data_IF_260612703194
#
_entry.id   IF_260612703194
#
_cell.length_a   1.000
_cell.length_b   1.000
_cell.length_c   1.000
_cell.angle_alpha   90.00
_cell.angle_beta   90.00
_cell.angle_gamma   90.00
#
_symmetry.space_group_name_H-M   'P 1'
#
loop_
_entity.id
_entity.type
_entity.pdbx_description
1 polymer ?
#
# COMPACT_ATOMS: atom_id res chain seq x y z
N UNK A 1 -1.83 21.85 23.10
CA UNK A 1 -1.83 20.58 22.39
C UNK A 1 -2.98 20.68 20.99
N UNK A 2 -2.89 19.98 20.16
CA UNK A 2 -3.68 20.18 19.06
C UNK A 2 -5.12 19.32 19.13
N UNK A 3 -6.24 20.11 18.81
CA UNK A 3 -7.63 20.70 19.18
C UNK A 3 -8.02 18.81 18.12
N UNK A 4 -7.29 18.33 17.27
CA UNK A 4 -7.53 17.66 16.03
C UNK A 4 -7.42 15.80 16.97
N UNK A 5 -6.35 15.98 17.59
CA UNK A 5 -5.95 14.82 18.22
C UNK A 5 -6.45 14.45 19.48
N UNK A 6 -7.49 15.48 20.19
CA UNK A 6 -8.72 15.16 21.25
C UNK A 6 -9.70 14.81 20.80
N UNK A 7 -9.99 15.26 19.63
CA UNK A 7 -11.26 15.25 18.84
C UNK A 7 -11.66 13.76 18.49
N UNK A 8 -10.38 13.56 17.44
CA UNK A 8 -10.32 11.64 17.40
C UNK A 8 -10.14 10.83 18.45
N UNK A 9 -9.67 10.93 19.83
CA UNK A 9 -9.48 9.69 20.88
C UNK A 9 -10.42 9.89 21.50
N UNK A 10 -11.28 11.21 21.77
CA UNK A 10 -12.40 11.13 21.97
C UNK A 10 -13.70 9.97 22.04
N UNK A 11 -13.48 9.06 23.02
CA UNK A 11 -15.05 8.43 22.78
C UNK A 11 -15.99 8.63 22.75
N UNK A 12 -16.34 9.22 21.54
CA UNK A 12 -18.15 9.87 21.20
C UNK A 12 -19.19 10.65 21.85
N UNK A 13 -18.66 11.34 22.19
CA UNK A 13 -19.60 12.56 22.89
C UNK A 13 -20.29 13.20 21.82
N UNK A 14 -21.36 13.06 21.63
CA UNK A 14 -22.02 13.37 20.38
C UNK A 14 -22.79 15.23 20.53
N UNK A 15 -21.87 15.84 21.44
CA UNK A 15 -22.57 16.68 21.55
C UNK A 15 -21.25 18.09 20.97
N UNK A 16 -20.62 17.83 20.61
CA UNK A 16 -19.35 18.76 20.31
C UNK A 16 -19.16 19.17 18.74
N UNK A 17 -19.49 19.56 17.44
CA UNK A 17 -19.34 19.87 16.55
C UNK A 17 -18.03 19.82 16.21
N UNK A 18 -17.24 18.47 15.67
CA UNK A 18 -16.01 17.96 15.11
C UNK A 18 -15.77 19.06 13.91
N UNK A 19 -15.24 20.05 14.44
CA UNK A 19 -14.15 20.79 13.29
C UNK A 19 -13.58 19.97 12.05
N UNK A 20 -14.76 20.20 11.20
CA UNK A 20 -14.64 19.30 10.16
C UNK A 20 -13.46 20.02 8.88
N UNK A 21 -12.39 19.30 8.91
CA UNK A 21 -11.45 19.37 7.97
C UNK A 21 -12.52 19.50 6.56
N UNK A 22 -12.46 20.79 5.97
CA UNK A 22 -12.99 21.05 4.61
C UNK A 22 -12.64 19.67 3.71
N UNK A 23 -13.60 18.56 3.07
CA UNK A 23 -13.18 17.38 2.23
C UNK A 23 -13.30 16.58 3.13
N UNK A 24 -12.76 16.35 4.04
CA UNK A 24 -12.84 15.46 4.82
C UNK A 24 -13.76 14.67 5.53
N UNK A 25 -14.50 13.15 5.54
CA UNK A 25 -15.95 12.74 5.73
C UNK A 25 -15.23 12.26 7.21
N UNK A 26 -15.94 12.13 8.45
CA UNK A 26 -15.44 11.39 9.30
C UNK A 26 -16.73 10.39 9.81
N UNK A 27 -16.57 9.73 10.02
CA UNK A 27 -17.99 8.35 10.63
C UNK A 27 -17.18 7.26 11.26
N UNK A 28 -17.36 7.47 12.93
CA UNK A 28 -17.79 6.50 13.74
C UNK A 28 -18.67 4.78 13.58
N UNK A 29 -17.96 3.68 13.40
CA UNK A 29 -18.81 2.54 13.49
C UNK A 29 -19.14 2.17 15.15
N UNK A 30 -20.31 1.99 15.63
CA UNK A 30 -20.39 1.22 17.00
C UNK A 30 -20.95 0.25 16.50
N UNK A 31 -20.62 -1.57 17.25
CA UNK A 31 -20.52 -1.56 18.55
C UNK A 31 -18.58 -1.84 18.44
N UNK A 32 -18.13 -1.93 17.10
CA UNK A 32 -16.80 -2.05 17.18
C UNK A 32 -15.60 -0.54 17.16
N UNK A 33 -15.10 -0.27 17.99
CA UNK A 33 -14.14 1.30 18.05
C UNK A 33 -13.47 1.23 16.88
N UNK A 34 -14.12 1.66 15.51
CA UNK A 34 -13.26 1.74 14.26
C UNK A 34 -13.79 3.07 13.73
N UNK A 35 -12.52 3.57 13.10
CA UNK A 35 -12.62 5.23 12.61
C UNK A 35 -12.54 5.32 11.02
N UNK A 36 -13.58 5.37 10.09
CA UNK A 36 -13.60 5.09 9.04
C UNK A 36 -13.05 7.20 8.51
N UNK A 37 -11.51 7.21 7.78
CA UNK A 37 -11.25 8.52 7.38
C UNK A 37 -11.64 8.11 6.04
N UNK A 38 -12.39 9.57 5.04
CA UNK A 38 -12.04 9.29 3.41
C UNK A 38 -12.10 10.68 2.70
N UNK A 39 -11.22 10.62 1.72
CA UNK A 39 -10.97 12.00 1.34
C UNK A 39 -11.13 11.39 -0.35
N UNK A 40 -11.54 12.35 -1.26
CA UNK A 40 -11.52 12.07 -2.98
C UNK A 40 -10.01 11.58 -3.04
N UNK A 41 -10.13 10.88 -4.72
CA UNK A 41 -9.43 10.80 -5.09
C UNK A 41 -7.98 10.94 -5.75
N UNK A 42 -7.52 12.07 -5.30
CA UNK A 42 -6.20 13.25 -5.52
C UNK A 42 -5.47 12.44 -4.94
N UNK A 43 -4.29 13.32 -5.57
CA UNK A 43 -2.66 13.55 -4.88
C UNK A 43 -2.67 13.62 -3.34
N UNK A 44 -3.16 15.24 -3.11
CA UNK A 44 -3.42 16.06 -1.94
C UNK A 44 -4.37 15.35 -0.53
N UNK A 45 -5.48 14.42 -1.58
CA UNK A 45 -6.31 13.66 -0.45
C UNK A 45 -5.44 12.16 0.09
N UNK A 46 -4.76 11.94 -0.72
CA UNK A 46 -3.46 11.03 -0.55
C UNK A 46 -2.62 10.86 0.49
N UNK A 47 -2.13 11.90 0.24
CA UNK A 47 -0.95 12.77 1.98
C UNK A 47 -1.99 13.02 2.62
N UNK A 48 -2.80 14.04 2.43
CA UNK A 48 -3.76 14.22 3.72
C UNK A 48 -4.11 12.71 4.55
N UNK A 49 -4.84 11.89 4.22
CA UNK A 49 -5.24 10.69 4.46
C UNK A 49 -4.15 10.19 5.36
N UNK A 50 -2.85 9.84 4.39
CA UNK A 50 -1.72 9.57 5.35
C UNK A 50 -1.14 10.04 6.28
N UNK A 51 -1.08 11.33 6.38
CA UNK A 51 -0.62 12.52 7.28
C UNK A 51 -1.40 12.34 8.65
N UNK A 52 -2.90 12.34 8.32
CA UNK A 52 -3.93 11.79 9.37
C UNK A 52 -3.82 10.51 9.90
N UNK A 53 -3.72 9.64 9.61
CA UNK A 53 -3.06 7.78 9.57
C UNK A 53 -1.75 8.16 10.64
N UNK A 54 -0.71 8.84 10.20
CA UNK A 54 0.16 8.57 10.70
C UNK A 54 0.42 9.45 12.13
N UNK A 55 -0.28 10.48 12.25
CA UNK A 55 -0.74 11.35 13.55
C UNK A 55 -1.14 10.89 14.33
N UNK A 56 -2.44 10.09 13.72
CA UNK A 56 -3.74 9.46 14.91
C UNK A 56 -2.62 7.95 15.46
N UNK A 57 -2.01 7.08 14.48
CA UNK A 57 -1.27 6.01 15.22
C UNK A 57 -0.33 6.39 16.19
N UNK A 58 0.90 7.07 15.73
CA UNK A 58 1.90 8.23 16.60
C UNK A 58 1.40 8.78 18.04
N UNK A 59 0.24 9.21 18.20
CA UNK A 59 -0.70 9.68 19.50
C UNK A 59 -0.85 8.46 20.62
N UNK A 60 -1.60 7.55 19.19
CA UNK A 60 -2.33 6.46 20.18
C UNK A 60 -0.89 5.56 20.89
N UNK A 61 0.37 5.86 20.50
CA UNK A 61 1.07 5.10 21.24
C UNK A 61 2.08 6.03 22.55
N UNK A 62 1.91 7.31 22.22
CA UNK A 62 2.14 8.80 23.21
C UNK A 62 1.46 8.59 24.73
N UNK A 63 0.25 7.78 24.34
CA UNK A 63 -1.05 7.91 25.59
C UNK A 63 -0.67 7.06 26.71
N UNK A 64 -0.64 7.09 28.28
CA UNK A 64 -0.60 6.41 29.06
C UNK A 64 -1.39 5.06 28.72
N UNK A 65 -1.03 3.77 29.38
CA UNK A 65 -1.62 2.88 29.46
C UNK A 65 -2.84 2.77 29.99
N UNK A 66 -3.70 3.50 30.42
CA UNK A 66 -5.31 3.59 30.12
C UNK A 66 -6.14 3.56 28.64
N UNK A 67 -4.98 4.01 27.30
CA UNK A 67 -5.48 3.44 26.28
C UNK A 67 -5.63 2.62 25.22
N UNK A 68 -6.34 2.11 24.68
CA UNK A 68 -5.72 0.91 23.74
C UNK A 68 -5.12 1.43 22.74
N UNK A 69 -3.80 0.75 22.33
CA UNK A 69 -3.13 1.07 20.88
C UNK A 69 -4.23 1.26 19.67
N UNK A 70 -3.87 2.17 18.35
CA UNK A 70 -4.43 2.14 17.55
C UNK A 70 -3.81 1.50 16.65
N UNK A 71 -4.34 0.45 15.45
CA UNK A 71 -3.74 0.23 14.31
C UNK A 71 -4.78 0.44 13.16
N UNK A 72 -4.32 0.42 11.95
CA UNK A 72 -5.05 0.13 10.71
C UNK A 72 -5.49 -1.08 10.29
N UNK A 73 -6.74 -1.03 10.20
CA UNK A 73 -7.62 -2.00 10.10
C UNK A 73 -7.17 -2.32 8.10
N UNK A 74 -7.78 -1.26 7.69
CA UNK A 74 -7.74 -1.12 5.88
C UNK A 74 -7.46 0.36 5.96
N UNK A 75 -7.34 0.43 4.57
CA UNK A 75 -7.22 -0.69 3.39
C UNK A 75 -5.33 -1.32 3.37
N UNK A 76 -4.86 -0.33 4.49
CA UNK A 76 -2.83 -0.86 3.96
C UNK A 76 -2.94 -2.07 4.69
N UNK A 77 -2.14 -3.02 5.10
CA UNK A 77 -2.26 -4.43 5.82
C UNK A 77 -1.03 -3.87 6.98
N UNK A 78 -0.59 -2.87 7.19
CA UNK A 78 0.62 -2.66 7.90
C UNK A 78 0.17 -1.47 8.65
N UNK A 79 0.86 -1.10 9.98
CA UNK A 79 0.88 0.19 10.46
C UNK A 79 1.83 1.43 10.31
N UNK A 80 2.75 1.38 9.27
CA UNK A 80 3.79 1.84 8.51
C UNK A 80 3.46 3.57 7.80
N UNK A 81 4.16 3.85 7.47
CA UNK A 81 4.58 4.82 6.49
C UNK A 81 4.06 3.97 4.65
N UNK A 82 3.12 4.41 4.12
CA UNK A 82 2.68 3.87 3.24
C UNK A 82 3.73 3.96 1.94
N UNK A 83 4.32 2.77 1.58
CA UNK A 83 5.12 2.78 0.56
C UNK A 83 5.36 3.60 -0.70
N UNK A 84 3.98 3.92 -1.00
CA UNK A 84 3.40 4.69 -2.23
C UNK A 84 3.57 6.03 -2.06
N UNK A 85 3.87 6.85 -0.83
CA UNK A 85 4.43 8.12 -0.73
C UNK A 85 5.81 8.14 -1.21
N UNK A 86 6.54 6.95 -1.39
CA UNK A 86 7.56 7.38 -2.09
C UNK A 86 7.80 7.28 -3.71
N UNK A 87 6.86 7.02 -4.01
CA UNK A 87 6.52 6.53 -5.68
C UNK A 87 5.94 7.79 -5.94
N UNK A 88 6.57 8.79 -6.88
CA UNK A 88 6.64 10.02 -7.23
C UNK A 88 4.86 9.72 -8.75
N UNK A 89 3.69 10.14 -8.37
CA UNK A 89 3.10 10.24 -9.44
C UNK A 89 1.82 8.86 -9.38
N UNK A 90 1.88 8.58 -8.27
CA UNK A 90 1.57 6.99 -7.65
C UNK A 90 0.69 6.93 -6.96
N UNK A 91 -0.32 7.75 -6.59
CA UNK A 91 -0.74 7.92 -5.41
C UNK A 91 -1.50 6.55 -5.16
N UNK A 92 -1.69 5.80 -3.77
CA UNK A 92 -2.11 4.57 -2.97
C UNK A 92 -4.17 5.00 -3.39
N UNK A 93 -4.95 4.88 -4.39
CA UNK A 93 -5.55 5.24 -4.55
C UNK A 93 -7.02 4.02 -4.79
N UNK A 94 -8.34 3.54 -4.00
CA UNK A 94 -8.93 2.85 -4.34
C UNK A 94 -10.19 3.47 -5.39
N UNK A 95 -10.82 2.69 -6.05
CA UNK A 95 -11.52 2.60 -7.30
C UNK A 95 -13.16 2.08 -6.94
N UNK A 96 -14.07 2.97 -7.43
CA UNK A 96 -15.10 1.98 -6.86
C UNK A 96 -15.77 2.16 -8.05
N UNK A 97 -16.74 1.11 -8.63
CA UNK A 97 -18.02 1.26 -10.11
C UNK A 97 -19.12 1.83 -9.09
N UNK A 98 -19.45 2.81 -8.95
CA UNK A 98 -21.03 3.70 -8.51
C UNK A 98 -21.90 3.75 -10.00
N UNK A 99 -22.94 2.69 -9.78
CA UNK A 99 -24.06 2.89 -10.23
C UNK A 99 -25.07 3.96 -10.12
N UNK A 100 -25.55 4.32 -10.83
CA UNK A 100 -26.44 5.94 -10.59
C UNK A 100 -27.58 5.23 -10.99
N UNK A 101 -28.85 5.72 -10.23
CA UNK A 101 -29.72 5.54 -10.71
C UNK A 101 -30.50 6.66 -10.95
N UNK A 102 -31.03 6.54 -12.07
CA UNK A 102 -31.74 8.14 -12.64
C UNK A 102 -33.30 8.21 -12.00
N UNK A 103 -33.33 9.13 -10.32
CA UNK A 103 -34.49 9.15 -10.33
C UNK A 103 -35.72 9.86 -10.79
N UNK A 104 -34.93 10.87 -12.27
CA UNK A 104 -35.43 11.87 -12.66
C UNK A 104 -36.49 11.39 -14.18
N UNK A 105 -36.08 9.95 -14.54
CA UNK A 105 -36.87 9.39 -15.78
C UNK A 105 -38.13 8.40 -14.99
N UNK A 106 -39.05 8.57 -15.92
CA UNK A 106 -40.29 7.84 -15.77
C UNK A 106 -39.92 6.40 -16.04
N UNK A 107 -39.16 5.89 -16.70
CA UNK A 107 -38.46 4.69 -16.59
C UNK A 107 -36.82 4.68 -15.66
N UNK A 108 -37.03 3.67 -14.97
CA UNK A 108 -36.17 3.01 -14.37
C UNK A 108 -34.75 2.56 -15.18
N UNK A 109 -33.68 3.58 -15.76
CA UNK A 109 -32.85 3.37 -17.00
C UNK A 109 -31.40 3.16 -15.92
N UNK A 110 -30.19 2.05 -16.41
CA UNK A 110 -29.12 2.28 -15.64
C UNK A 110 -28.70 3.65 -15.96
N UNK A 111 -27.94 4.52 -15.49
CA UNK A 111 -26.84 5.21 -16.37
C UNK A 111 -25.71 4.22 -16.44
N UNK A 112 -24.89 5.30 -17.09
CA UNK A 112 -23.74 4.09 -17.16
C UNK A 112 -22.74 4.63 -15.73
N UNK A 113 -22.19 3.49 -15.86
CA UNK A 113 -21.47 3.36 -14.75
C UNK A 113 -20.23 4.23 -14.81
N UNK A 114 -20.17 5.04 -13.83
CA UNK A 114 -18.89 6.03 -13.10
C UNK A 114 -18.19 5.59 -12.25
N UNK A 115 -16.77 5.34 -12.49
CA UNK A 115 -15.88 4.95 -11.90
C UNK A 115 -15.55 6.16 -10.32
N UNK A 116 -15.92 6.07 -9.27
CA UNK A 116 -14.97 7.04 -7.99
C UNK A 116 -13.77 6.73 -7.97
N UNK A 117 -13.09 7.66 -7.48
CA UNK A 117 -11.90 7.06 -6.99
C UNK A 117 -11.48 7.67 -5.60
N UNK A 118 -11.11 7.37 -4.23
CA UNK A 118 -10.85 7.79 -3.36
C UNK A 118 -9.69 7.16 -2.50
N UNK A 119 -9.22 8.35 -1.19
CA UNK A 119 -8.30 7.29 -0.55
C UNK A 119 -9.02 7.61 0.31
N UNK A 120 -8.48 6.22 1.55
CA UNK A 120 -9.26 5.87 2.81
C UNK A 120 -8.16 5.79 3.87
N UNK A 121 -8.18 5.39 5.15
CA UNK A 121 -7.93 4.89 6.22
C UNK A 121 -9.09 4.63 7.07
N UNK A 122 -9.16 3.26 7.56
CA UNK A 122 -9.97 2.37 8.65
C UNK A 122 -8.87 2.49 9.47
N UNK A 123 -9.11 3.09 10.99
CA UNK A 123 -8.14 2.63 12.10
C UNK A 123 -9.15 2.09 13.28
N UNK A 124 -8.60 0.64 13.89
CA UNK A 124 -9.00 0.36 15.05
C UNK A 124 -8.48 0.51 16.00
N UNK A 125 -9.47 0.39 17.03
CA UNK A 125 -8.46 0.42 18.43
C UNK A 125 -8.70 -0.73 19.09
N UNK A 126 -7.31 -0.93 19.86
CA UNK A 126 -6.83 -2.68 20.15
C UNK A 126 -5.84 -3.22 19.52
N UNK A 127 -5.21 -4.60 20.30
CA UNK A 127 -4.18 -4.94 19.29
C UNK A 127 -4.26 -5.04 17.85
N UNK A 128 -3.42 -5.53 17.16
CA UNK A 128 -4.24 -5.93 15.78
C UNK A 128 -4.58 -7.49 16.09
N UNK A 129 -5.33 -8.02 15.63
CA UNK A 129 -5.47 -9.63 15.47
C UNK A 129 -4.33 -10.08 15.06
N UNK A 130 -3.47 -11.58 15.59
CA UNK A 130 -2.31 -11.68 14.31
C UNK A 130 -2.76 -12.82 12.88
N UNK A 131 -4.15 -12.89 12.93
CA UNK A 131 -4.76 -13.97 12.25
C UNK A 131 -4.53 -14.11 10.66
N UNK A 132 -3.80 -12.90 10.18
CA UNK A 132 -3.80 -12.16 8.83
C UNK A 132 -2.53 -11.14 8.30
N UNK A 133 -1.55 -11.94 8.36
CA UNK A 133 -0.27 -11.04 7.39
C UNK A 133 -0.57 -11.04 5.91
N UNK A 134 -1.64 -11.12 5.49
CA UNK A 134 -1.79 -11.27 3.60
C UNK A 134 -1.91 -10.04 3.04
N UNK A 135 -0.73 -9.94 2.07
CA UNK A 135 -0.68 -8.78 1.84
C UNK A 135 -1.53 -7.94 0.75
N UNK A 136 -2.14 -6.89 0.60
CA UNK A 136 -2.85 -6.54 -0.31
C UNK A 136 -2.71 -6.33 -1.13
N UNK A 137 -3.22 -6.85 -2.58
CA UNK A 137 -3.54 -6.58 -3.75
C UNK A 137 -3.51 -5.23 -4.25
N UNK A 138 -2.58 -4.21 -5.19
CA UNK A 138 -2.76 -2.58 -5.56
C UNK A 138 -3.27 -3.26 -6.85
N UNK A 139 -2.51 -3.54 -7.79
CA UNK A 139 -2.31 -3.72 -9.28
C UNK A 139 -2.49 -5.39 -9.77
N UNK A 140 -3.65 -6.05 -10.01
CA UNK A 140 -3.93 -7.57 -11.40
C UNK A 140 -3.72 -7.22 -12.28
N UNK A 141 -2.79 -8.19 -12.82
CA UNK A 141 -2.53 -8.30 -14.28
C UNK A 141 -3.10 -9.25 -14.79
N UNK A 142 -4.17 -9.84 -15.26
CA UNK A 142 -4.58 -11.33 -15.71
C UNK A 142 -4.31 -11.91 -16.84
N UNK A 143 -3.68 -12.86 -17.11
CA UNK A 143 -2.91 -13.42 -18.49
C UNK A 143 -3.20 -15.01 -18.10
N UNK A 144 -3.74 -15.85 -19.73
CA UNK A 144 -4.17 -16.94 -19.45
C UNK A 144 -3.70 -18.02 -18.90
N UNK A 145 -2.10 -17.83 -18.48
CA UNK A 145 -1.24 -19.18 -17.97
C UNK A 145 -0.38 -18.54 -16.39
N UNK A 146 -0.76 -16.73 -16.41
CA UNK A 146 0.29 -16.16 -15.44
C UNK A 146 -0.84 -15.01 -14.69
N UNK A 147 -0.67 -14.64 -13.63
CA UNK A 147 -1.05 -13.38 -13.15
C UNK A 147 -0.01 -12.75 -12.44
N UNK A 148 0.34 -11.31 -12.64
CA UNK A 148 1.25 -10.51 -12.14
C UNK A 148 0.46 -9.76 -11.21
N UNK A 149 0.68 -9.53 -9.91
CA UNK A 149 0.16 -9.28 -8.58
C UNK A 149 1.20 -8.15 -8.41
N UNK A 150 0.76 -6.80 -8.30
CA UNK A 150 1.52 -5.68 -7.50
C UNK A 150 0.68 -5.88 -5.88
N UNK A 151 1.78 -5.93 -5.00
CA UNK A 151 1.03 -5.94 -3.70
C UNK A 151 2.04 -5.29 -2.59
N UNK A 152 1.06 -4.36 -1.93
CA UNK A 152 1.19 -4.01 -0.23
C UNK A 152 1.42 -5.55 0.93
N UNK A 153 2.95 -5.35 1.32
CA UNK A 153 3.03 -6.36 2.25
C UNK A 153 2.97 -5.45 3.80
N UNK A 154 2.88 -6.63 4.55
CA UNK A 154 2.45 -6.16 5.82
C UNK A 154 3.91 -5.20 6.57
N UNK A 155 5.25 -5.91 6.08
CA UNK A 155 6.34 -5.29 6.41
C UNK A 155 6.48 -4.19 5.83
N UNK A 156 5.38 -2.90 5.41
CA UNK A 156 5.73 -1.90 4.52
C UNK A 156 6.47 -1.54 3.19
N UNK A 157 6.87 -2.93 2.57
CA UNK A 157 6.96 -3.15 1.17
C UNK A 157 6.13 -2.79 0.16
N UNK A 158 6.33 -2.78 -0.94
CA UNK A 158 5.94 -3.29 -2.29
C UNK A 158 6.42 -4.17 -3.27
N UNK A 159 5.80 -5.36 -3.34
CA UNK A 159 6.10 -6.15 -4.48
C UNK A 159 5.63 -6.46 -5.16
N UNK A 160 6.46 -7.36 -6.31
CA UNK A 160 5.64 -7.41 -7.74
C UNK A 160 5.94 -8.85 -7.34
N UNK A 161 5.03 -9.69 -8.05
CA UNK A 161 5.01 -11.18 -7.75
C UNK A 161 4.45 -11.97 -9.80
N UNK A 162 5.01 -12.86 -9.95
CA UNK A 162 4.15 -13.90 -10.85
C UNK A 162 4.04 -14.92 -10.52
N UNK A 163 2.29 -14.94 -10.57
CA UNK A 163 1.98 -16.03 -10.07
C UNK A 163 1.20 -17.08 -11.04
N UNK A 164 2.06 -18.31 -11.31
CA UNK A 164 2.17 -19.87 -12.12
C UNK A 164 1.50 -20.97 -11.43
N UNK A 165 0.40 -21.95 -12.67
CA UNK A 165 0.63 -22.78 -11.70
C UNK A 165 1.68 -24.01 -11.19
N UNK A 166 2.96 -23.89 -11.84
CA UNK A 166 3.75 -24.30 -11.55
C UNK A 166 4.85 -23.77 -10.42
N UNK A 167 4.39 -22.84 -9.98
CA UNK A 167 5.38 -22.19 -9.00
C UNK A 167 4.66 -21.96 -8.04
N UNK A 168 3.41 -22.23 -7.93
CA UNK A 168 2.54 -21.96 -6.67
C UNK A 168 1.08 -22.60 -6.28
N UNK A 169 0.84 -23.32 -5.47
CA UNK A 169 -0.45 -24.00 -5.34
C UNK A 169 -1.25 -23.61 -6.30
N UNK A 170 -2.09 -24.76 -6.42
CA UNK A 170 -3.37 -24.78 -7.13
C UNK A 170 -4.44 -23.91 -6.58
N UNK A 171 -4.35 -23.71 -5.59
CA UNK A 171 -5.32 -22.91 -4.78
C UNK A 171 -4.78 -21.27 -4.74
N UNK A 172 -3.89 -20.79 -4.30
CA UNK A 172 -3.20 -19.59 -4.80
C UNK A 172 -3.65 -18.90 -6.02
N UNK A 173 -3.01 -19.90 -6.87
CA UNK A 173 -3.11 -19.39 -8.43
C UNK A 173 -4.89 -19.18 -8.78
N UNK A 174 -5.62 -19.64 -8.28
CA UNK A 174 -6.83 -19.79 -8.61
C UNK A 174 -7.48 -18.76 -7.99
N UNK A 175 -7.18 -18.48 -6.66
CA UNK A 175 -7.34 -17.18 -6.04
C UNK A 175 -7.16 -15.75 -6.59
N UNK A 176 -5.38 -16.53 -7.42
CA UNK A 176 -4.92 -14.91 -8.13
C UNK A 176 -5.66 -14.57 -9.32
N UNK A 177 -6.24 -15.97 -9.84
CA UNK A 177 -6.75 -15.39 -11.12
C UNK A 177 -8.47 -14.80 -10.82
N UNK A 178 -8.97 -14.67 -9.75
CA UNK A 178 -10.17 -14.05 -9.19
C UNK A 178 -9.99 -12.67 -8.60
N UNK A 179 -8.48 -12.47 -7.84
CA UNK A 179 -8.17 -11.23 -6.82
C UNK A 179 -8.63 -10.34 -7.72
N UNK A 180 -8.92 -8.89 -7.33
CA UNK A 180 -8.87 -7.31 -7.48
C UNK A 180 -8.29 -6.54 -7.26
N UNK A 181 -8.03 -5.37 -7.07
CA UNK A 181 -7.54 -3.79 -6.08
C UNK A 181 -8.28 -3.97 -5.01
N UNK A 182 -7.36 -3.91 -3.84
CA UNK A 182 -8.15 -3.82 -2.67
C UNK A 182 -8.02 -5.12 -1.80
N UNK A 183 -7.81 -6.35 -2.45
CA UNK A 183 -7.93 -7.44 -1.74
C UNK A 183 -7.29 -8.35 -1.35
N UNK A 184 -6.86 -9.35 -0.35
CA UNK A 184 -5.75 -9.50 0.50
C UNK A 184 -5.77 -11.48 -0.29
N UNK A 185 -4.37 -11.19 -0.72
CA UNK A 185 -4.54 -12.36 -1.16
C UNK A 185 -3.33 -13.68 -0.02
N UNK A 186 -3.84 -14.55 -0.31
CA UNK A 186 -3.54 -15.48 1.21
C UNK A 186 -1.99 -16.55 0.60
N UNK A 187 -1.07 -15.81 0.64
CA UNK A 187 0.36 -15.40 0.15
C UNK A 187 1.30 -15.64 1.56
N UNK A 188 2.58 -16.67 1.37
CA UNK A 188 3.25 -16.25 2.75
C UNK A 188 4.16 -15.79 2.58
N UNK A 189 4.50 -14.55 3.26
CA UNK A 189 6.07 -13.57 3.02
C UNK A 189 7.42 -14.54 2.38
N UNK A 190 7.70 -15.72 3.10
CA UNK A 190 8.00 -16.91 2.92
C UNK A 190 8.41 -17.41 1.45
N UNK A 191 7.30 -17.68 0.95
CA UNK A 191 6.89 -18.01 -0.34
C UNK A 191 7.14 -16.57 -1.94
N UNK A 192 7.20 -15.80 -1.13
CA UNK A 192 7.61 -14.77 -2.30
C UNK A 192 8.95 -14.03 -1.91
N UNK A 193 9.69 -14.38 -1.63
CA UNK A 193 11.43 -14.18 -1.43
C UNK A 193 12.30 -15.16 -2.67
N UNK A 194 12.00 -16.47 -2.87
CA UNK A 194 12.38 -17.30 -3.45
C UNK A 194 11.95 -17.18 -5.05
N UNK A 195 11.53 -15.97 -5.24
CA UNK A 195 11.10 -15.65 -6.50
C UNK A 195 12.01 -14.75 -7.00
N UNK A 196 12.81 -13.92 -6.14
CA UNK A 196 13.45 -12.25 -6.56
C UNK A 196 14.83 -12.82 -7.09
N UNK A 197 15.00 -13.54 -7.10
CA UNK A 197 16.85 -13.47 -7.32
C UNK A 197 17.27 -14.44 -8.41
N UNK A 198 16.36 -14.33 -9.56
CA UNK A 198 16.67 -14.59 -10.68
C UNK A 198 17.41 -13.37 -11.84
N UNK A 199 17.11 -11.90 -11.13
CA UNK A 199 17.17 -11.17 -12.22
C UNK A 199 17.81 -9.93 -11.60
N UNK A 200 19.11 -10.15 -11.04
CA UNK A 200 20.18 -8.97 -10.92
C UNK A 200 21.37 -9.61 -11.23
N UNK A 201 21.69 -9.16 -12.58
CA UNK A 201 22.89 -9.49 -13.38
C UNK A 201 23.98 -8.51 -12.19
N UNK A 202 25.18 -9.00 -12.38
CA UNK A 202 26.16 -8.57 -11.59
C UNK A 202 27.05 -8.23 -12.57
N UNK A 203 27.60 -6.63 -11.98
CA UNK A 203 28.60 -6.25 -12.74
C UNK A 203 29.99 -6.94 -13.00
N UNK A 204 30.30 -7.15 -13.69
CA UNK A 204 31.61 -7.94 -14.26
C UNK A 204 32.49 -7.09 -14.16
N UNK A 205 33.52 -6.92 -13.23
CA UNK A 205 34.67 -6.45 -12.39
C UNK A 205 35.80 -7.43 -12.31
N UNK A 206 36.64 -7.60 -13.85
CA UNK A 206 38.13 -8.23 -14.01
C UNK A 206 38.94 -7.07 -14.42
N UNK A 207 39.29 -6.57 -13.04
CA UNK A 207 41.04 -6.08 -13.33
C UNK A 207 41.66 -6.87 -12.78
N UNK A 208 42.80 -7.47 -13.35
CA UNK A 208 43.46 -8.61 -12.88
C UNK A 208 44.45 -7.41 -12.71
N UNK A 209 45.17 -7.25 -11.48
CA UNK A 209 46.59 -7.01 -11.31
C UNK A 209 47.85 -7.95 -11.65
N UNK A 210 48.48 -7.54 -12.36
CA UNK A 210 49.51 -7.58 -12.48
C UNK A 210 50.91 -7.05 -12.32
N UNK A 211 51.45 -6.74 -11.59
CA UNK A 211 52.71 -6.27 -10.91
C UNK A 211 53.56 -6.93 -11.84
N UNK A 212 54.89 -6.10 -12.58
CA UNK A 212 56.62 -6.59 -11.85
C UNK A 212 57.53 -5.68 -12.76
N UNK A 213 58.44 -5.40 -12.65
CA UNK A 213 59.17 -4.27 -12.56
C UNK A 213 60.22 -4.69 -13.80
N UNK A 214 60.09 -2.57 -14.32
CA UNK A 214 61.97 -2.56 -14.53
C UNK A 214 62.14 -3.10 -15.57
N UNK A 215 62.50 -2.78 -17.14
CA UNK A 215 64.60 -2.20 -17.31
C UNK A 215 64.06 -1.49 -18.33
N UNK A 216 65.25 -0.73 -18.21
CA UNK A 216 65.51 0.65 -19.02
C UNK A 216 65.70 0.06 -20.55
N UNK A 217 65.57 0.88 -22.11
CA UNK A 217 66.74 1.57 -22.96
C UNK A 217 66.20 2.37 -24.03
N UNK A 218 67.38 2.92 -23.93
CA UNK A 218 67.52 4.53 -24.93
C UNK A 218 68.40 3.65 -26.25
N UNK A 219 67.42 4.10 -27.52
CA UNK A 219 68.05 4.40 -28.60
C UNK A 219 67.54 4.97 -30.21
N UNK A 220 67.40 6.23 -29.93
CA UNK A 220 67.49 6.42 -31.09
C UNK A 220 66.87 5.84 -32.96
N UNK A 221 66.58 6.70 -33.46
CA UNK A 221 67.09 6.73 -35.01
C UNK A 221 66.51 6.18 -36.33
N UNK A 222 66.26 7.10 -37.18
CA UNK A 222 65.93 6.40 -38.68
C UNK A 222 64.73 6.30 -39.16
N UNK A 223 64.13 6.57 -40.08
CA UNK A 223 64.17 6.80 -41.92
C UNK A 223 64.22 5.82 -42.44
N UNK A 224 63.22 5.10 -42.62
CA UNK A 224 63.01 5.03 -44.15
C UNK A 224 61.21 4.82 -44.71
#
# INVERSE_FOLDING_TARGET
MNTLAQLLLQDGNQQQLVSCISGVHFRQFLPSSAELLVETGTGAGFNLINEAKEFILQNSQRQSEQFLPGHVFAPCPHDKSCPKLREKNQPCLTESVLRNVDFTSQKLSEQKSKHARYSYVILKKGPRAQDTEWPRVLHPIKSDRHVHVHMCLPCGNLQHVVITKGKFDKHLYGCAGHVEQGDRLPVSLSQLTTTTSSTEQQPDTSISATSDNDFDNVNSNRRQ
#
